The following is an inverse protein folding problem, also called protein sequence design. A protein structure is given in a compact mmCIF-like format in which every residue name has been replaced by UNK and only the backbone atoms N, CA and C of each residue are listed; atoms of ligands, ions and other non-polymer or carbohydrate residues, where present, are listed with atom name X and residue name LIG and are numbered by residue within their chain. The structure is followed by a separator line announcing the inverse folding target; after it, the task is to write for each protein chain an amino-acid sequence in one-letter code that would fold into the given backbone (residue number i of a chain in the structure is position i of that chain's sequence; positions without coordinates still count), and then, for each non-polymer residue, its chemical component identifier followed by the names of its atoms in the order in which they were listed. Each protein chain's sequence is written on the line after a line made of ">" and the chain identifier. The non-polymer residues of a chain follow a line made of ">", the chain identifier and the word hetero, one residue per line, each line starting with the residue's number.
data_IF_242238023679
#
_entry.id   IF_242238023679
#
_cell.length_a   1.000
_cell.length_b   1.000
_cell.length_c   1.000
_cell.angle_alpha   90.00
_cell.angle_beta   90.00
_cell.angle_gamma   90.00
#
_symmetry.space_group_name_H-M   'P 1'
#
loop_
_entity.id
_entity.type
_entity.pdbx_description
1 polymer ?
#
# COMPACT_ATOMS: atom_id res chain seq x y z
N UNK A 1 -15.17 12.35 -8.02
CA UNK A 1 -13.69 11.64 -8.29
C UNK A 1 -13.61 9.71 -7.65
N UNK A 2 -13.38 9.02 -8.58
CA UNK A 2 -13.38 7.64 -8.30
C UNK A 2 -13.00 7.08 -7.12
N UNK A 3 -13.76 6.92 -6.51
CA UNK A 3 -13.16 5.97 -4.94
C UNK A 3 -12.46 4.70 -5.37
N UNK A 4 -11.61 4.79 -6.24
CA UNK A 4 -10.77 3.35 -5.95
C UNK A 4 -10.71 2.93 -4.86
N UNK A 5 -10.86 1.76 -4.61
CA UNK A 5 -10.86 1.35 -4.07
C UNK A 5 -9.25 -0.04 -4.08
N UNK A 6 -8.44 0.83 -3.67
CA UNK A 6 -7.08 -0.13 -4.31
C UNK A 6 -6.22 -0.74 -3.45
N UNK A 7 -4.76 -1.86 -3.66
CA UNK A 7 -4.67 -2.48 -2.57
C UNK A 7 -3.82 -1.30 -1.06
N UNK A 8 -3.35 -0.45 -2.03
CA UNK A 8 -2.59 1.11 -1.32
C UNK A 8 -3.41 1.68 -0.12
N UNK A 9 -4.91 1.43 0.07
CA UNK A 9 -5.66 2.03 0.94
C UNK A 9 -6.08 0.52 1.72
N UNK A 10 -5.79 -0.63 1.94
CA UNK A 10 -6.00 -1.77 2.35
C UNK A 10 -5.08 -1.59 3.73
N UNK A 11 -5.37 -1.86 4.50
CA UNK A 11 -5.18 -2.35 5.83
C UNK A 11 -4.25 -3.00 5.93
N UNK A 12 -4.05 -4.62 5.13
CA UNK A 12 -2.82 -5.50 4.95
C UNK A 12 -2.02 -5.30 3.73
N UNK A 13 -1.80 -3.96 3.38
CA UNK A 13 -0.98 -3.21 2.41
C UNK A 13 -0.07 -2.69 3.04
N UNK A 14 1.14 -3.82 3.05
CA UNK A 14 2.73 -2.94 3.37
C UNK A 14 3.22 -2.46 2.12
N UNK A 15 3.54 -1.38 2.22
CA UNK A 15 4.35 -0.16 1.29
C UNK A 15 5.80 -0.67 1.11
N UNK A 16 6.24 -1.14 0.19
CA UNK A 16 7.72 -1.09 -0.16
C UNK A 16 8.56 0.69 0.15
N UNK A 17 9.82 0.79 0.62
CA UNK A 17 10.58 1.61 0.55
C UNK A 17 11.73 1.51 -0.20
N UNK A 18 12.58 2.56 -0.45
CA UNK A 18 13.93 2.57 -1.09
C UNK A 18 14.51 3.59 -0.43
N UNK A 19 15.61 2.97 0.27
CA UNK A 19 16.66 4.17 0.37
C UNK A 19 17.78 5.17 -0.13
N UNK A 20 17.65 6.04 -0.08
CA UNK A 20 18.31 7.21 -1.04
C UNK A 20 19.68 7.35 -0.49
N UNK A 21 20.73 7.85 -0.86
CA UNK A 21 21.80 8.09 -1.07
C UNK A 21 22.25 9.24 0.24
N UNK A 22 20.73 9.70 0.71
CA UNK A 22 20.78 10.87 1.78
C UNK A 22 20.47 10.27 3.00
N UNK A 23 19.91 9.02 2.99
CA UNK A 23 19.16 8.53 4.46
C UNK A 23 17.62 8.39 3.98
N UNK A 24 16.95 8.97 3.38
CA UNK A 24 15.56 8.96 3.06
C UNK A 24 15.23 7.64 2.88
N UNK A 25 13.97 7.23 3.16
CA UNK A 25 13.07 6.53 2.81
C UNK A 25 11.92 7.37 1.51
N UNK A 26 12.00 6.57 0.38
CA UNK A 26 10.49 6.91 -0.05
C UNK A 26 10.09 6.11 -0.90
N UNK A 27 8.46 6.09 -0.67
CA UNK A 27 7.82 5.20 -1.13
C UNK A 27 8.01 4.42 -2.51
N UNK A 28 8.01 3.22 -2.62
CA UNK A 28 7.85 2.68 -3.76
C UNK A 28 6.75 2.57 -4.59
N UNK A 29 6.69 2.46 -6.07
CA UNK A 29 5.37 1.89 -6.68
C UNK A 29 5.01 0.55 -6.53
N UNK A 30 5.56 0.13 -5.92
CA UNK A 30 5.23 -1.51 -5.51
C UNK A 30 5.26 -1.37 -3.94
N UNK A 31 4.39 -2.79 -3.46
CA UNK A 31 4.23 -3.20 -2.18
C UNK A 31 3.60 -4.63 -2.02
N UNK A 32 2.72 -5.20 -1.15
CA UNK A 32 1.81 -5.92 -1.31
C UNK A 32 0.96 -6.21 -0.20
N UNK A 33 -0.59 -6.70 -0.36
CA UNK A 33 -1.08 -7.11 0.97
C UNK A 33 -0.42 -8.73 1.40
N UNK A 34 -0.40 -8.54 2.82
CA UNK A 34 0.16 -9.42 3.89
C UNK A 34 -0.68 -10.86 3.95
N UNK A 35 -2.39 -10.38 3.61
CA UNK A 35 -3.28 -11.19 3.86
C UNK A 35 -4.41 -11.28 2.70
N UNK A 36 -4.38 -12.10 1.75
CA UNK A 36 -3.40 -12.97 1.83
C UNK A 36 -2.28 -12.61 1.36
N UNK A 37 -1.05 -13.41 0.88
CA UNK A 37 0.26 -13.15 0.91
C UNK A 37 0.26 -12.92 -0.68
N UNK A 38 0.05 -11.74 -1.43
CA UNK A 38 0.13 -11.32 -2.66
C UNK A 38 1.70 -11.01 -2.86
N UNK A 39 2.74 -11.64 -3.50
CA UNK A 39 4.05 -11.23 -3.84
C UNK A 39 3.62 -10.47 -4.95
N UNK A 40 4.36 -8.83 -5.19
CA UNK A 40 3.84 -8.16 -6.01
C UNK A 40 2.81 -7.54 -6.27
N UNK A 41 2.55 -6.22 -5.99
CA UNK A 41 0.92 -5.63 -6.10
C UNK A 41 1.40 -4.25 -6.66
N UNK A 42 0.99 -2.93 -7.24
CA UNK A 42 1.19 -2.16 -7.64
C UNK A 42 0.26 -1.13 -6.77
N UNK A 43 0.87 0.20 -6.54
CA UNK A 43 -0.33 0.83 -5.42
C UNK A 43 -1.63 1.41 -6.12
N UNK A 44 -1.74 1.61 -7.24
CA UNK A 44 -2.92 1.65 -7.96
C UNK A 44 -3.85 0.21 -8.27
N UNK A 45 -3.27 -0.80 -8.09
CA UNK A 45 -3.90 -2.21 -8.40
C UNK A 45 -5.16 -1.99 -7.44
N UNK A 46 -6.83 -2.94 -8.34
CA UNK A 46 -7.70 -2.80 -7.50
C UNK A 46 -7.70 -3.93 -6.50
N UNK A 47 -8.21 -3.51 -5.44
CA UNK A 47 -8.23 -3.87 -4.32
C UNK A 47 -8.58 -5.06 -3.99
N UNK A 48 -7.41 -5.89 -3.17
CA UNK A 48 -7.93 -7.36 -2.91
C UNK A 48 -9.02 -7.87 -2.62
N UNK A 49 -9.15 -9.44 -2.79
CA UNK A 49 -10.98 -9.70 -2.13
C UNK A 49 -10.68 -9.69 -0.65
N UNK A 50 -9.87 -9.17 0.22
CA UNK A 50 -9.97 -9.09 1.83
C UNK A 50 -9.29 -7.60 1.91
N UNK A 51 -10.22 -7.14 1.20
CA UNK A 51 -9.95 -5.36 1.39
C UNK A 51 -10.51 -5.17 2.81
N UNK A 52 -9.72 -4.09 3.61
CA UNK A 52 -10.37 -4.04 4.92
C UNK A 52 -9.49 -2.10 4.33
N UNK A 53 -10.62 -1.39 4.72
CA UNK A 53 -9.71 0.40 4.29
C UNK A 53 -9.19 0.41 5.32
N UNK A 54 -7.59 1.08 5.33
CA UNK A 54 -6.83 1.69 6.51
C UNK A 54 -7.82 2.94 7.17
N UNK A 55 -8.06 2.51 8.54
CA UNK A 55 -8.84 4.28 8.80
C UNK A 55 -7.33 5.14 8.68
N UNK A 56 -8.27 6.37 8.62
CA UNK A 56 -7.10 7.53 8.55
C UNK A 56 -6.79 8.02 9.89
N UNK A 57 -5.31 7.46 10.20
CA UNK A 57 -5.09 7.82 11.35
C UNK A 57 -4.59 9.46 11.48
N UNK A 58 -4.96 10.20 12.25
CA UNK A 58 -4.26 11.57 12.03
C UNK A 58 -3.65 11.63 12.21
N UNK A 59 -2.88 12.55 11.62
CA UNK A 59 -1.59 13.03 11.38
C UNK A 59 -0.68 12.82 12.64
N UNK A 60 0.46 12.10 12.41
CA UNK A 60 1.06 12.06 13.73
C UNK A 60 2.53 13.29 13.62
#
# INVERSE_FOLDING_TARGET
>A
MENKYTCQTCTHFCQHYVQYPDGRFVTCYSGHCVYPRQKFRHCDTKACPHYVPKEEEPPR
#
